data_IF_075777631366
#
_entry.id   IF_075777631366
#
_cell.length_a   1.000
_cell.length_b   1.000
_cell.length_c   1.000
_cell.angle_alpha   90.00
_cell.angle_beta   90.00
_cell.angle_gamma   90.00
#
_symmetry.space_group_name_H-M   'P 1'
#
loop_
_entity.id
_entity.type
_entity.pdbx_description
1 polymer ?
#
# COMPACT_ATOMS: atom_id res chain seq x y z
N UNK A 1 17.13 9.75 -15.25
CA UNK A 1 18.31 10.14 -15.00
C UNK A 1 18.89 9.15 -14.48
N UNK A 2 20.49 8.80 -15.00
CA UNK A 2 21.27 7.75 -14.88
C UNK A 2 22.17 8.40 -13.68
N UNK A 3 21.60 8.10 -12.66
CA UNK A 3 22.98 8.19 -11.50
C UNK A 3 24.30 7.52 -11.64
N UNK A 4 25.58 7.96 -11.96
CA UNK A 4 26.39 7.70 -11.72
C UNK A 4 26.93 6.61 -11.03
N UNK A 5 27.20 5.23 -10.89
CA UNK A 5 27.72 4.22 -9.80
C UNK A 5 28.48 4.85 -8.79
N UNK A 6 29.56 5.54 -8.88
CA UNK A 6 29.71 6.48 -7.44
C UNK A 6 28.92 7.55 -6.35
N UNK A 7 27.93 7.36 -6.84
CA UNK A 7 26.86 8.03 -6.30
C UNK A 7 25.80 7.41 -5.98
N UNK A 8 25.59 5.92 -6.17
CA UNK A 8 24.67 4.75 -5.51
C UNK A 8 25.96 4.38 -4.85
N UNK A 9 27.06 4.06 -4.76
CA UNK A 9 27.74 3.55 -3.68
C UNK A 9 27.50 4.73 -2.55
N UNK A 10 27.79 5.87 -2.48
CA UNK A 10 28.02 6.90 -1.63
C UNK A 10 26.65 7.21 -0.92
N UNK A 11 25.66 6.87 -1.60
CA UNK A 11 23.82 7.04 -0.88
C UNK A 11 24.07 5.71 -0.42
N UNK A 12 24.33 4.36 -0.55
CA UNK A 12 24.01 3.45 -0.35
C UNK A 12 24.93 3.12 1.35
N UNK A 13 26.45 4.04 1.00
CA UNK A 13 27.33 4.07 2.75
C UNK A 13 26.57 5.04 3.35
N UNK A 14 26.01 6.21 3.29
CA UNK A 14 25.34 7.13 3.99
C UNK A 14 23.63 6.55 4.75
N UNK A 15 23.46 5.40 3.65
CA UNK A 15 22.28 5.15 4.17
C UNK A 15 22.57 3.86 5.47
N UNK A 16 23.80 2.99 5.19
CA UNK A 16 24.15 1.99 6.19
C UNK A 16 24.78 2.67 7.68
N UNK A 17 25.59 3.81 7.13
CA UNK A 17 26.14 4.80 8.66
C UNK A 17 24.87 5.02 9.28
N UNK A 18 23.92 5.53 8.70
CA UNK A 18 22.01 6.11 9.67
C UNK A 18 22.19 4.56 9.94
N UNK A 19 21.59 3.62 9.53
CA UNK A 19 21.11 2.13 10.00
C UNK A 19 22.09 2.16 11.36
N UNK A 20 23.14 1.95 11.23
CA UNK A 20 24.21 1.55 12.41
C UNK A 20 23.87 2.24 13.56
N UNK A 21 23.85 3.58 13.35
CA UNK A 21 22.99 4.80 14.31
C UNK A 21 21.73 4.67 14.99
N UNK A 22 20.99 3.76 14.79
CA UNK A 22 19.77 3.55 14.45
C UNK A 22 18.31 4.39 14.25
N UNK A 23 19.17 5.60 12.90
CA UNK A 23 17.98 6.33 11.97
C UNK A 23 17.82 4.84 10.92
N UNK A 24 16.17 5.70 11.21
CA UNK A 24 15.23 4.78 10.09
C UNK A 24 14.81 6.07 9.43
N UNK A 25 15.19 6.23 7.78
CA UNK A 25 14.29 7.24 7.24
C UNK A 25 13.06 6.88 6.52
N UNK A 26 12.97 5.64 6.58
CA UNK A 26 11.84 5.89 6.20
C UNK A 26 10.39 6.08 7.36
N UNK A 27 9.42 6.68 6.46
CA UNK A 27 7.96 7.25 6.93
C UNK A 27 7.77 6.28 8.34
N UNK A 28 7.63 7.27 9.29
CA UNK A 28 7.50 5.89 10.76
C UNK A 28 6.10 5.65 10.36
N UNK A 29 4.80 6.75 10.33
CA UNK A 29 3.73 6.66 9.98
C UNK A 29 3.38 4.83 9.05
N UNK A 30 3.99 5.21 7.91
CA UNK A 30 3.95 4.05 6.88
C UNK A 30 4.19 2.64 7.47
N UNK A 31 5.37 2.72 8.00
CA UNK A 31 5.96 1.64 9.01
C UNK A 31 5.06 0.97 9.88
N UNK A 32 4.40 2.05 10.94
CA UNK A 32 3.59 1.39 11.87
C UNK A 32 2.52 0.62 11.54
N UNK A 33 1.81 1.65 10.32
CA UNK A 33 0.50 1.28 9.42
C UNK A 33 0.76 -0.04 8.86
N UNK A 34 1.55 -0.08 8.21
CA UNK A 34 2.13 -1.69 7.39
C UNK A 34 2.56 -2.29 8.79
N UNK A 35 3.21 -2.21 9.86
CA UNK A 35 3.43 -3.62 10.74
C UNK A 35 2.14 -3.71 11.39
N UNK A 36 1.00 -2.89 11.87
CA UNK A 36 -0.41 -3.15 12.26
C UNK A 36 -1.31 -4.25 11.01
N UNK A 37 -1.40 -3.47 9.71
CA UNK A 37 -2.08 -4.20 9.26
C UNK A 37 -1.61 -5.53 8.24
N UNK A 38 -0.75 -5.92 8.32
CA UNK A 38 0.19 -7.02 8.25
C UNK A 38 -0.19 -7.88 9.42
N UNK A 39 -0.25 -7.71 10.21
CA UNK A 39 -0.56 -8.10 11.46
C UNK A 39 -2.35 -8.56 11.48
N UNK A 40 -3.33 -7.70 11.27
CA UNK A 40 -4.31 -7.84 10.63
C UNK A 40 -4.80 -9.26 9.96
N UNK A 41 -3.96 -8.96 8.50
CA UNK A 41 -3.87 -9.70 7.18
C UNK A 41 -3.97 -11.17 7.88
N UNK A 42 -2.66 -11.16 9.14
CA UNK A 42 -2.36 -12.75 9.28
C UNK A 42 -3.07 -13.30 9.93
N UNK A 43 -3.84 -12.75 10.90
CA UNK A 43 -4.52 -13.05 12.28
C UNK A 43 -5.79 -13.60 11.59
N UNK A 44 -6.11 -15.27 11.46
CA UNK A 44 -7.28 -15.97 11.12
C UNK A 44 -6.88 -16.27 9.68
N UNK A 45 -5.84 -16.35 9.46
CA UNK A 45 -5.32 -16.18 7.56
C UNK A 45 -6.11 -15.52 6.92
N UNK A 46 -6.50 -14.01 7.11
CA UNK A 46 -7.40 -13.31 6.17
C UNK A 46 -7.01 -12.74 5.49
N UNK A 47 -5.19 -12.80 4.80
CA UNK A 47 -4.46 -12.85 3.61
C UNK A 47 -5.16 -14.32 2.92
N UNK A 48 -5.84 -15.04 3.08
CA UNK A 48 -6.20 -16.23 2.50
C UNK A 48 -8.10 -15.95 1.51
N UNK A 49 -8.60 -15.03 2.27
CA UNK A 49 -9.48 -14.03 1.75
C UNK A 49 -9.76 -13.41 0.91
N UNK A 50 -10.67 -13.19 -0.14
CA UNK A 50 -10.76 -11.78 -1.48
C UNK A 50 -10.70 -11.09 -1.38
N UNK A 51 -9.71 -10.60 -1.49
CA UNK A 51 -9.01 -8.88 -1.47
C UNK A 51 -8.86 -8.18 -2.38
N UNK A 52 -9.53 -7.02 -2.48
CA UNK A 52 -9.53 -6.03 -3.46
C UNK A 52 -9.03 -4.93 -2.77
N UNK A 53 -8.16 -4.00 -3.41
CA UNK A 53 -7.45 -2.90 -3.19
C UNK A 53 -7.14 -1.91 -4.17
N UNK A 54 -7.74 -0.74 -3.97
CA UNK A 54 -8.24 0.50 -4.42
C UNK A 54 -6.81 1.46 -4.44
N UNK A 55 -6.94 1.69 -6.11
CA UNK A 55 -5.31 2.50 -6.29
C UNK A 55 -4.51 2.79 -5.47
N UNK A 56 -3.65 1.37 -5.35
CA UNK A 56 -2.11 0.90 -4.78
C UNK A 56 -1.12 1.66 -5.09
N UNK A 57 -1.11 2.35 -6.11
CA UNK A 57 -0.06 3.40 -6.81
C UNK A 57 1.18 1.90 -7.16
N UNK A 58 2.44 2.12 -6.98
CA UNK A 58 3.18 1.91 -7.10
C UNK A 58 3.99 0.75 -6.85
N UNK A 59 3.58 0.99 -5.60
CA UNK A 59 4.31 -0.35 -4.49
C UNK A 59 3.40 -1.52 -4.13
N UNK A 60 2.17 -1.56 -4.69
CA UNK A 60 0.85 -3.08 -4.61
C UNK A 60 1.25 -3.67 -3.06
N UNK A 61 1.88 -3.27 -2.05
CA UNK A 61 2.75 -3.84 -1.45
C UNK A 61 2.19 -5.57 -0.75
N UNK A 62 0.65 -4.69 -0.52
CA UNK A 62 0.02 -6.45 -0.16
C UNK A 62 -0.55 -7.08 -1.01
N UNK A 63 -0.26 -7.23 -2.27
CA UNK A 63 -0.61 -8.67 -3.14
C UNK A 63 0.66 -9.34 -2.86
N UNK A 64 1.98 -9.21 -2.43
CA UNK A 64 2.74 -10.18 -1.78
C UNK A 64 2.42 -11.04 -0.61
N UNK A 65 1.06 -10.59 0.08
CA UNK A 65 0.99 -10.85 1.34
C UNK A 65 -0.47 -11.80 0.93
N UNK A 66 -1.31 -11.63 0.02
CA UNK A 66 -2.80 -11.86 -0.03
C UNK A 66 -2.84 -12.91 -0.89
N UNK A 67 -3.01 -13.73 -1.02
CA UNK A 67 -3.09 -15.32 -2.02
C UNK A 67 -3.85 -14.84 -3.26
N UNK A 68 -5.11 -13.85 -3.03
CA UNK A 68 -6.49 -14.11 -3.98
C UNK A 68 -6.95 -12.25 -3.47
N UNK A 69 -5.53 -11.95 -4.37
CA UNK A 69 -5.99 -9.97 -4.73
C UNK A 69 -5.73 -9.99 -5.61
N UNK A 70 -6.66 -8.63 -5.81
CA UNK A 70 -7.36 -8.01 -6.63
C UNK A 70 -6.86 -6.52 -6.08
N UNK A 71 -6.60 -5.64 -7.93
CA UNK A 71 -6.43 -3.90 -7.59
C UNK A 71 -7.28 -3.54 -8.53
N UNK A 72 -7.80 -2.18 -8.08
CA UNK A 72 -8.57 -1.62 -9.33
C UNK A 72 -7.58 -0.46 -9.33
N UNK A 73 -7.64 0.80 -10.35
CA UNK A 73 -6.49 1.72 -10.53
C UNK A 73 -7.57 2.80 -11.00
N UNK A 74 -7.21 4.36 -10.25
CA UNK A 74 -7.95 5.81 -11.27
C UNK A 74 -6.53 5.65 -12.59
N UNK A 75 -7.35 6.04 -13.85
CA UNK A 75 -8.80 6.50 -13.63
C UNK A 75 -10.03 5.74 -14.60
N UNK A 76 -9.52 4.43 -14.12
CA UNK A 76 -9.94 3.06 -15.33
C UNK A 76 -11.23 2.95 -14.08
N UNK A 77 -10.85 2.88 -12.70
CA UNK A 77 -11.94 3.08 -11.65
C UNK A 77 -11.44 3.95 -10.41
N UNK A 78 -13.02 4.99 -10.74
CA UNK A 78 -12.88 5.41 -9.52
C UNK A 78 -13.92 5.36 -8.86
N UNK A 79 -13.58 5.04 -7.49
CA UNK A 79 -14.53 4.60 -6.43
C UNK A 79 -15.58 5.49 -6.00
N UNK A 80 -15.31 7.02 -6.35
CA UNK A 80 -16.47 7.52 -5.97
C UNK A 80 -17.78 7.61 -6.64
N UNK A 81 -17.93 6.76 -7.91
CA UNK A 81 -18.78 6.46 -8.86
C UNK A 81 -18.62 5.04 -9.44
N UNK A 82 -17.82 4.47 -10.03
CA UNK A 82 -17.81 3.08 -9.89
C UNK A 82 -17.90 1.78 -8.62
N UNK A 83 -19.07 0.76 -8.94
CA UNK A 83 -18.68 -0.38 -8.35
C UNK A 83 -18.10 -1.84 -9.23
N UNK A 84 -17.52 -2.87 -8.49
CA UNK A 84 -17.58 -3.93 -9.05
C UNK A 84 -18.30 -5.04 -8.80
N UNK A 85 -19.44 -5.82 -9.89
CA UNK A 85 -20.15 -6.56 -9.65
C UNK A 85 -19.74 -8.03 -8.34
N UNK A 86 -18.82 -8.32 -7.96
CA UNK A 86 -18.07 -9.08 -7.14
C UNK A 86 -18.35 -8.11 -5.72
N UNK A 87 -18.33 -9.35 -4.69
CA UNK A 87 -17.83 -8.83 -3.07
C UNK A 87 -16.65 -9.56 -2.72
N UNK A 88 -16.35 -8.41 -1.88
CA UNK A 88 -14.95 -9.03 -1.24
C UNK A 88 -14.93 -8.99 0.45
N UNK A 89 -14.16 -9.83 0.65
CA UNK A 89 -14.26 -10.32 2.61
C UNK A 89 -13.20 -9.08 2.73
N UNK A 90 -12.37 -8.40 2.11
CA UNK A 90 -11.27 -7.34 2.73
C UNK A 90 -11.19 -6.53 1.60
N UNK A 91 -11.65 -4.71 1.55
CA UNK A 91 -11.42 -4.06 0.94
C UNK A 91 -10.31 -3.23 1.83
N UNK A 92 -9.04 -2.36 0.58
CA UNK A 92 -8.02 -1.62 0.66
C UNK A 92 -8.31 -0.93 0.59
N UNK A 93 -8.20 0.59 1.21
CA UNK A 93 -8.53 1.42 0.70
C UNK A 93 -6.86 2.69 1.65
N UNK A 94 -5.91 1.87 1.25
CA UNK A 94 -5.01 2.83 1.77
C UNK A 94 -4.10 4.50 1.24
N UNK A 95 -4.84 5.17 2.54
CA UNK A 95 -4.38 6.10 1.75
C UNK A 95 -5.24 6.87 0.45
N UNK A 96 -6.48 6.35 0.21
CA UNK A 96 -7.33 6.59 -0.57
C UNK A 96 -8.55 7.44 -0.04
N UNK A 97 -8.89 7.35 0.59
CA UNK A 97 -10.39 8.34 0.80
C UNK A 97 -10.14 10.38 1.61
N UNK A 98 -8.83 10.38 1.87
CA UNK A 98 -8.19 11.44 1.61
C UNK A 98 -7.96 12.53 0.30
N UNK A 99 -7.48 11.86 -0.59
CA UNK A 99 -7.47 11.80 -2.04
C UNK A 99 -8.48 12.24 -2.80
N UNK A 100 -9.74 11.41 -2.44
CA UNK A 100 -11.06 11.76 -3.11
C UNK A 100 -12.04 12.71 -2.85
N UNK A 101 -12.85 13.37 -4.01
CA UNK A 101 -13.56 14.29 -3.33
C UNK A 101 -14.49 14.03 -2.94
N UNK A 102 -15.13 12.92 -2.54
CA UNK A 102 -16.30 12.40 -1.75
C UNK A 102 -16.24 11.15 -1.29
N UNK A 103 -15.63 11.34 -0.09
CA UNK A 103 -15.37 10.27 0.68
C UNK A 103 -16.34 9.25 1.27
N UNK A 104 -17.56 9.51 1.56
CA UNK A 104 -18.67 9.18 1.84
C UNK A 104 -19.35 8.68 0.49
N UNK A 105 -19.28 8.76 -0.92
CA UNK A 105 -19.68 8.15 -2.13
C UNK A 105 -18.47 6.91 -1.96
N UNK A 106 -17.42 6.80 -1.71
CA UNK A 106 -16.53 6.02 -2.07
C UNK A 106 -16.78 5.09 -1.48
N UNK A 107 -17.53 5.23 0.12
CA UNK A 107 -17.17 4.36 1.08
C UNK A 107 -18.46 3.24 1.35
N UNK A 108 -19.28 3.24 0.65
CA UNK A 108 -21.12 3.42 0.16
C UNK A 108 -20.95 2.13 -0.78
N UNK A 109 -19.41 2.94 -1.80
CA UNK A 109 -19.69 1.96 -3.06
C UNK A 109 -18.89 0.71 -2.75
#
# INVERSE_FOLDING_TARGET
MTESLAGTLKSRGKQAAKRLLGYDSRNWLRIRQIEAFSLFLEASNRKSSDVIEISPGWNRYWRTMCSNYRSVDFPAFDICNDRTDEQYSIVIADQVLEHVQRPQAAVRN
#
